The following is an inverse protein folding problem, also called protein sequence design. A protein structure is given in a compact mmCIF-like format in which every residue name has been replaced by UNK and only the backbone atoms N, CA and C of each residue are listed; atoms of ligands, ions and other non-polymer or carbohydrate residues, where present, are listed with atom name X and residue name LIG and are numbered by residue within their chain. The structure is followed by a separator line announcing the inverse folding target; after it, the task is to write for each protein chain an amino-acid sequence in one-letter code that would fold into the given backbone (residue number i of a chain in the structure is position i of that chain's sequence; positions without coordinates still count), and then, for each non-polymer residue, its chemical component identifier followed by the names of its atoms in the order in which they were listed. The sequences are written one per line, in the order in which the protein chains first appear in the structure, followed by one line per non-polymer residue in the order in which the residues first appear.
data_IF_701735032059
#
_entry.id   IF_701735032059
#
_cell.length_a   1.000
_cell.length_b   1.000
_cell.length_c   1.000
_cell.angle_alpha   90.00
_cell.angle_beta   90.00
_cell.angle_gamma   90.00
#
_symmetry.space_group_name_H-M   'P 1'
#
loop_
_entity.id
_entity.type
_entity.pdbx_description
1 polymer ?
#
# COMPACT_ATOMS: atom_id res chain seq x y z
N UNK A 1 -15.31 25.50 2.96
CA UNK A 1 -15.10 26.38 3.81
C UNK A 1 -16.16 26.83 4.59
N UNK A 2 -17.26 27.10 4.35
CA UNK A 2 -18.13 28.06 4.91
C UNK A 2 -18.80 27.13 6.23
N UNK A 3 -18.26 25.77 6.32
CA UNK A 3 -18.23 24.37 7.14
C UNK A 3 -17.05 24.05 7.89
N UNK A 4 -15.96 24.95 7.95
CA UNK A 4 -15.03 24.64 8.52
C UNK A 4 -15.20 25.21 10.07
N UNK A 5 -14.99 24.08 10.84
CA UNK A 5 -15.35 24.30 12.30
C UNK A 5 -14.48 25.29 13.31
N UNK A 6 -14.62 26.02 13.49
CA UNK A 6 -13.58 27.05 14.54
C UNK A 6 -13.86 27.10 15.97
N UNK A 7 -15.20 26.66 16.39
CA UNK A 7 -15.33 27.31 17.60
C UNK A 7 -15.36 25.87 18.41
N UNK A 8 -16.00 24.93 17.90
CA UNK A 8 -15.78 23.38 18.27
C UNK A 8 -14.30 23.12 18.83
N UNK A 9 -13.50 23.33 17.63
CA UNK A 9 -12.30 23.03 17.87
C UNK A 9 -11.44 23.64 19.12
N UNK A 10 -11.45 24.57 18.99
CA UNK A 10 -10.80 25.85 19.74
C UNK A 10 -11.48 25.36 21.71
N UNK A 11 -12.75 24.62 21.45
CA UNK A 11 -13.19 24.27 22.67
C UNK A 11 -12.62 22.95 23.17
N UNK A 12 -12.17 21.99 22.36
CA UNK A 12 -11.69 21.03 22.64
C UNK A 12 -10.13 20.96 22.78
N UNK A 13 -9.38 22.01 22.07
CA UNK A 13 -7.82 22.71 22.48
C UNK A 13 -7.90 22.68 23.74
N UNK A 14 -9.23 23.30 24.35
CA UNK A 14 -9.27 24.52 25.41
C UNK A 14 -9.25 23.16 26.59
N UNK A 15 -10.06 22.50 26.67
CA UNK A 15 -10.45 21.17 27.28
C UNK A 15 -9.17 20.30 27.45
N UNK A 16 -8.50 19.96 26.42
CA UNK A 16 -7.83 19.23 26.18
C UNK A 16 -5.87 20.12 27.22
N UNK A 17 -6.02 21.07 26.77
CA UNK A 17 -4.65 21.30 27.54
C UNK A 17 -4.91 21.53 28.77
N UNK A 18 -6.01 21.92 29.41
CA UNK A 18 -6.61 21.56 31.03
C UNK A 18 -6.61 20.18 31.53
N UNK A 19 -5.99 19.21 31.33
CA UNK A 19 -6.37 17.75 30.92
C UNK A 19 -6.30 17.46 32.98
N UNK A 20 -5.77 18.21 33.49
CA UNK A 20 -5.77 17.71 34.90
C UNK A 20 -6.94 18.07 35.28
N UNK A 21 -7.76 19.10 35.15
CA UNK A 21 -8.84 19.10 35.24
C UNK A 21 -9.95 18.86 34.50
N UNK A 22 -10.10 18.34 33.02
CA UNK A 22 -10.79 18.69 32.03
C UNK A 22 -11.03 17.30 31.93
N UNK A 23 -11.53 16.44 31.44
CA UNK A 23 -11.99 15.32 30.33
C UNK A 23 -12.90 15.47 29.13
N UNK A 24 -11.88 15.88 28.12
CA UNK A 24 -12.17 15.55 27.17
C UNK A 24 -12.30 14.41 25.93
N UNK A 25 -14.00 14.25 25.95
CA UNK A 25 -14.21 13.66 24.71
C UNK A 25 -14.20 14.00 23.29
N UNK A 26 -13.63 13.99 22.14
CA UNK A 26 -12.53 14.63 21.31
C UNK A 26 -13.80 13.54 20.03
N UNK A 27 -14.36 12.59 19.96
CA UNK A 27 -14.36 11.89 18.87
C UNK A 27 -15.64 10.74 19.49
N UNK A 28 -16.75 10.48 18.78
CA UNK A 28 -17.78 9.51 18.97
C UNK A 28 -17.09 8.20 19.13
N UNK A 29 -16.39 7.77 18.42
CA UNK A 29 -15.38 6.30 18.37
C UNK A 29 -14.78 6.08 19.78
N UNK A 30 -14.79 7.46 21.13
CA UNK A 30 -14.50 7.30 22.15
C UNK A 30 -15.11 6.93 23.23
N UNK A 31 -16.86 6.89 23.04
CA UNK A 31 -17.93 6.58 23.50
C UNK A 31 -17.76 5.70 24.73
N UNK A 32 -17.92 4.21 24.29
CA UNK A 32 -17.75 3.32 24.44
C UNK A 32 -16.73 3.21 25.81
N UNK A 33 -15.44 3.62 25.02
CA UNK A 33 -14.41 3.60 26.36
C UNK A 33 -14.72 4.67 27.59
N UNK A 34 -15.07 5.50 27.01
CA UNK A 34 -15.76 6.87 28.00
C UNK A 34 -16.64 5.86 29.12
N UNK A 35 -17.86 5.33 28.78
CA UNK A 35 -18.82 4.51 29.60
C UNK A 35 -18.11 3.98 30.57
N UNK A 36 -17.26 3.16 29.93
CA UNK A 36 -16.82 2.09 30.69
C UNK A 36 -15.70 2.85 31.88
N UNK A 37 -14.89 3.91 31.42
CA UNK A 37 -14.68 4.70 32.32
C UNK A 37 -15.54 5.23 33.45
N UNK A 38 -16.26 5.60 33.02
CA UNK A 38 -17.50 6.04 33.78
C UNK A 38 -17.90 5.79 34.61
N UNK A 39 -18.09 4.06 34.54
CA UNK A 39 -18.06 3.00 35.29
C UNK A 39 -17.73 2.27 36.06
N UNK A 40 -16.21 2.59 36.34
CA UNK A 40 -15.20 2.38 36.87
C UNK A 40 -14.99 3.07 38.19
N UNK A 41 -14.48 1.93 39.64
CA UNK A 41 -14.64 2.71 40.71
C UNK A 41 -13.49 3.77 40.87
N UNK A 42 -12.16 3.72 39.53
CA UNK A 42 -11.17 4.66 39.60
C UNK A 42 -11.77 6.38 38.87
N UNK A 43 -12.87 5.94 37.59
CA UNK A 43 -13.33 6.75 37.30
C UNK A 43 -12.30 7.68 36.33
N UNK A 44 -12.36 8.46 35.67
CA UNK A 44 -11.57 9.74 34.76
C UNK A 44 -10.28 10.50 35.65
N UNK A 45 -9.23 8.91 36.06
CA UNK A 45 -7.88 9.47 36.59
C UNK A 45 -7.18 10.45 35.95
N UNK A 46 -6.18 10.88 36.36
CA UNK A 46 -5.20 12.05 35.64
C UNK A 46 -4.44 11.01 34.15
N UNK A 47 -4.59 9.82 34.09
CA UNK A 47 -3.34 9.00 33.43
C UNK A 47 -4.75 8.96 31.77
N UNK A 48 -5.55 8.98 32.46
CA UNK A 48 -6.77 8.54 31.41
C UNK A 48 -7.67 9.97 31.27
N UNK A 49 -7.24 11.04 31.30
CA UNK A 49 -7.50 12.31 31.48
C UNK A 49 -6.38 12.90 30.08
N UNK A 50 -5.40 12.30 30.30
CA UNK A 50 -4.05 13.03 29.43
C UNK A 50 -4.00 11.90 28.06
N UNK A 51 -4.51 10.53 28.70
CA UNK A 51 -4.86 10.01 27.28
C UNK A 51 -5.45 10.53 26.20
N UNK A 52 -6.86 10.89 26.78
CA UNK A 52 -8.45 11.63 26.19
C UNK A 52 -7.51 12.73 25.57
N UNK A 53 -6.48 13.48 26.28
CA UNK A 53 -5.95 15.29 25.97
C UNK A 53 -4.79 14.93 24.37
N UNK A 54 -4.34 13.68 24.52
CA UNK A 54 -3.23 13.26 23.39
C UNK A 54 -4.29 12.98 22.05
N UNK A 55 -5.25 11.99 22.43
CA UNK A 55 -6.28 12.02 21.23
C UNK A 55 -7.01 13.39 20.84
N UNK A 56 -7.53 14.32 21.63
CA UNK A 56 -7.87 15.20 21.25
C UNK A 56 -7.54 16.44 19.93
N UNK A 57 -5.62 15.95 20.76
CA UNK A 57 -4.83 17.17 20.07
C UNK A 57 -4.31 16.25 18.54
N UNK A 58 -4.54 15.35 18.85
CA UNK A 58 -4.36 14.14 17.74
C UNK A 58 -5.83 14.71 16.27
N UNK A 59 -7.09 14.75 17.01
CA UNK A 59 -8.13 15.22 16.17
C UNK A 59 -8.26 16.50 15.41
N UNK A 60 -7.75 17.41 16.11
CA UNK A 60 -7.58 19.23 15.89
C UNK A 60 -6.09 18.78 14.86
N UNK A 61 -5.01 18.19 15.23
CA UNK A 61 -4.20 18.20 13.88
C UNK A 61 -4.89 17.96 12.78
N UNK A 62 -5.23 16.83 13.22
CA UNK A 62 -5.69 16.07 11.56
C UNK A 62 -6.32 17.20 10.99
N UNK A 63 -7.64 17.81 11.72
CA UNK A 63 -8.23 18.88 11.30
C UNK A 63 -7.64 19.80 10.22
N UNK A 64 -6.46 20.37 11.21
CA UNK A 64 -6.01 21.41 10.60
C UNK A 64 -5.22 21.18 9.36
N UNK A 65 -4.74 19.67 9.26
CA UNK A 65 -3.66 19.24 8.29
C UNK A 65 -5.13 19.30 6.95
N UNK A 66 -6.04 18.66 7.37
CA UNK A 66 -6.70 18.82 5.92
C UNK A 66 -7.25 19.88 5.25
N UNK A 67 -7.47 20.91 6.54
CA UNK A 67 -7.78 21.96 5.56
C UNK A 67 -6.52 23.01 5.10
N UNK A 68 -5.40 22.94 6.09
CA UNK A 68 -4.19 23.27 5.03
C UNK A 68 -4.02 22.58 3.78
N UNK A 69 -4.33 21.11 3.59
CA UNK A 69 -4.08 19.97 2.45
C UNK A 69 -5.25 20.81 1.17
N UNK A 70 -6.48 21.33 1.37
CA UNK A 70 -7.37 21.87 0.86
C UNK A 70 -7.57 23.53 0.34
N UNK A 71 -6.63 24.23 1.05
CA UNK A 71 -6.03 25.47 0.28
C UNK A 71 -4.67 25.64 0.23
N UNK A 72 -3.19 24.31 -0.02
CA UNK A 72 -2.61 24.08 -0.77
C UNK A 72 -2.86 24.28 -2.23
N UNK A 73 -3.96 23.21 -2.31
CA UNK A 73 -4.31 22.83 -3.73
C UNK A 73 -3.34 22.06 -4.10
N UNK A 74 -2.53 22.51 -5.67
CA UNK A 74 -1.91 21.77 -6.75
C UNK A 74 -0.09 21.70 -5.61
N UNK A 75 0.42 22.91 -4.94
CA UNK A 75 1.37 22.77 -3.88
C UNK A 75 1.49 21.80 -3.74
N UNK A 76 3.13 21.52 -3.76
CA UNK A 76 3.87 20.57 -3.34
C UNK A 76 4.69 21.15 -1.46
N UNK A 77 3.87 21.00 -0.59
CA UNK A 77 3.83 20.90 0.50
C UNK A 77 3.59 19.78 1.35
N UNK A 78 4.61 19.62 2.20
CA UNK A 78 4.63 18.24 3.23
C UNK A 78 3.79 18.45 4.97
N UNK A 79 2.57 18.07 4.78
CA UNK A 79 1.81 18.27 6.06
C UNK A 79 0.97 16.41 5.67
N UNK A 80 1.72 15.63 6.76
CA UNK A 80 0.76 14.11 7.01
C UNK A 80 0.05 14.25 8.03
N UNK A 81 -0.78 13.69 8.01
CA UNK A 81 -1.73 13.07 9.07
C UNK A 81 -2.42 12.06 8.74
N UNK A 82 -1.87 10.70 9.59
CA UNK A 82 -2.95 9.38 9.25
C UNK A 82 -2.93 9.00 10.82
N UNK A 83 -4.70 8.74 10.90
CA UNK A 83 -5.16 8.65 12.12
C UNK A 83 -5.41 6.98 12.08
N UNK A 84 -5.09 5.90 11.22
CA UNK A 84 -5.31 4.89 11.30
C UNK A 84 -3.82 4.36 11.34
N UNK A 85 -3.61 3.19 12.27
CA UNK A 85 -2.19 3.07 12.47
C UNK A 85 -2.21 1.46 12.71
N UNK A 86 -1.79 0.53 11.80
CA UNK A 86 -1.06 -0.82 12.20
C UNK A 86 0.07 -1.48 12.45
N UNK A 87 0.27 -2.17 13.99
CA UNK A 87 1.76 -1.74 13.89
C UNK A 87 1.81 -3.14 13.23
N UNK A 88 2.98 -3.37 12.71
CA UNK A 88 3.23 -4.13 12.07
C UNK A 88 4.34 -5.34 13.10
N UNK A 89 4.89 -6.14 12.56
CA UNK A 89 5.66 -7.75 13.47
C UNK A 89 6.91 -6.97 13.78
N UNK A 90 7.58 -6.59 12.76
CA UNK A 90 9.00 -5.46 12.94
C UNK A 90 9.09 -5.03 11.70
N UNK A 91 10.06 -4.30 11.66
CA UNK A 91 10.77 -3.52 10.50
C UNK A 91 11.32 -4.15 9.39
N UNK A 92 12.48 -3.58 8.47
CA UNK A 92 12.96 -4.65 7.80
C UNK A 92 13.79 -5.71 8.59
N UNK A 93 14.46 -5.15 9.94
CA UNK A 93 14.83 -6.31 10.61
C UNK A 93 14.25 -6.66 11.33
N UNK A 94 14.21 -7.94 12.51
CA UNK A 94 13.53 -8.23 13.88
C UNK A 94 13.34 -7.21 14.96
N UNK A 95 14.80 -6.67 14.90
CA UNK A 95 14.98 -5.40 16.15
C UNK A 95 14.09 -4.22 16.38
N UNK A 96 13.70 -3.99 14.95
CA UNK A 96 13.30 -2.57 14.45
C UNK A 96 11.94 -2.91 14.77
N UNK A 97 11.03 -1.68 15.77
CA UNK A 97 9.56 -1.29 15.72
C UNK A 97 9.23 -0.97 14.57
N UNK A 98 8.01 -1.60 13.95
CA UNK A 98 7.65 -0.78 12.60
C UNK A 98 5.89 -0.87 12.97
N UNK A 99 5.23 0.21 11.72
CA UNK A 99 4.24 0.29 11.65
C UNK A 99 3.81 0.84 10.17
N UNK A 100 2.27 0.64 9.69
CA UNK A 100 1.76 1.22 8.66
C UNK A 100 0.36 2.30 8.88
N UNK A 101 1.11 3.56 8.82
CA UNK A 101 -0.11 4.53 8.79
C UNK A 101 -0.67 5.14 7.57
N UNK A 102 -1.93 4.67 7.86
CA UNK A 102 -3.44 4.55 6.70
C UNK A 102 -4.15 3.73 7.01
N UNK A 103 -4.86 3.45 5.73
CA UNK A 103 -6.22 2.24 5.82
C UNK A 103 -5.69 1.33 4.70
N UNK A 104 -4.98 0.32 5.53
CA UNK A 104 -4.59 -0.79 4.30
C UNK A 104 -5.62 -1.55 3.66
N UNK A 105 -6.65 -1.59 4.38
CA UNK A 105 -7.95 -2.30 3.74
C UNK A 105 -8.97 -1.62 2.11
N UNK A 106 -8.42 -0.51 2.31
CA UNK A 106 -9.27 0.21 1.36
C UNK A 106 -8.63 -0.16 0.01
N UNK A 107 -6.91 -0.46 0.30
CA UNK A 107 -6.28 -0.98 -0.80
C UNK A 107 -6.18 -2.57 -1.17
N UNK A 108 -6.02 -3.06 0.15
CA UNK A 108 -6.22 -4.64 -0.27
C UNK A 108 -7.24 -4.99 0.83
N UNK A 109 -7.45 -6.60 0.49
CA UNK A 109 -8.44 -8.02 1.26
C UNK A 109 -7.50 -8.64 1.62
N UNK A 110 -6.78 -8.88 2.82
CA UNK A 110 -6.40 -10.37 2.94
C UNK A 110 -7.27 -11.40 3.51
N UNK A 111 -7.05 -12.15 2.10
CA UNK A 111 -8.56 -13.54 2.53
C UNK A 111 -7.85 -14.71 3.20
N UNK A 112 -6.11 -14.80 3.19
CA UNK A 112 -5.37 -16.32 3.95
C UNK A 112 -3.95 -15.75 4.29
N UNK A 113 -3.58 -16.42 5.12
CA UNK A 113 -2.09 -16.22 5.72
C UNK A 113 -2.01 -15.69 6.39
N UNK A 114 -0.21 -15.62 6.99
CA UNK A 114 -0.57 -14.78 8.08
C UNK A 114 -0.44 -13.69 7.95
N UNK A 115 -0.45 -12.75 9.23
CA UNK A 115 -0.11 -10.88 9.08
C UNK A 115 1.52 -10.40 8.26
N UNK A 116 0.76 -9.61 7.82
CA UNK A 116 2.05 -8.89 6.82
C UNK A 116 2.80 -8.47 7.44
N UNK A 117 3.92 -8.00 6.41
CA UNK A 117 5.78 -7.77 7.41
C UNK A 117 5.33 -6.41 6.54
N UNK A 118 6.97 -5.54 6.88
CA UNK A 118 7.40 -4.32 6.34
C UNK A 118 7.63 -4.86 5.01
N UNK A 119 8.83 -5.58 4.92
CA UNK A 119 9.16 -6.00 3.85
C UNK A 119 8.10 -6.56 2.73
N UNK A 120 7.00 -6.81 3.25
CA UNK A 120 5.98 -7.59 2.54
C UNK A 120 5.45 -6.70 1.83
N UNK A 121 5.29 -5.66 2.44
CA UNK A 121 4.55 -4.00 2.29
C UNK A 121 5.49 -3.67 0.71
N UNK A 122 6.52 -3.40 1.54
CA UNK A 122 7.41 -2.65 0.13
C UNK A 122 7.28 -3.44 -1.01
N UNK A 123 7.40 -4.86 -0.94
CA UNK A 123 7.47 -5.42 -1.99
C UNK A 123 6.22 -5.46 -2.70
N UNK A 124 5.06 -5.84 -1.65
CA UNK A 124 3.55 -5.60 -2.15
C UNK A 124 3.42 -4.37 -3.28
N UNK A 125 3.60 -3.03 -2.89
CA UNK A 125 3.43 -1.67 -2.97
C UNK A 125 4.85 -1.81 -4.78
N UNK A 126 5.99 -2.31 -4.97
CA UNK A 126 6.75 -2.57 -6.17
C UNK A 126 5.86 -3.16 -6.51
N UNK A 127 5.42 -4.51 -6.95
CA UNK A 127 4.28 -5.63 -7.60
C UNK A 127 3.35 -4.67 -7.87
N UNK A 128 2.34 -3.75 -7.15
CA UNK A 128 0.94 -3.25 -7.49
C UNK A 128 1.37 -2.32 -8.19
N UNK A 129 2.41 -1.27 -8.08
CA UNK A 129 3.28 -0.18 -9.15
C UNK A 129 3.18 -0.79 -10.77
N UNK A 130 4.28 -2.12 -10.30
CA UNK A 130 4.85 -2.41 -11.59
C UNK A 130 3.30 -2.95 -12.57
N UNK A 131 2.53 -4.17 -11.94
CA UNK A 131 1.80 -4.88 -12.56
C UNK A 131 0.46 -4.08 -13.09
N UNK A 132 0.15 -2.72 -12.46
CA UNK A 132 -0.69 -1.24 -13.01
C UNK A 132 -0.40 -1.34 -14.31
N UNK A 133 1.26 -0.71 -14.57
CA UNK A 133 1.44 -0.25 -16.05
C UNK A 133 0.83 -1.64 -17.57
N UNK A 134 -0.01 -2.47 -17.21
CA UNK A 134 -0.43 -3.65 -18.38
C UNK A 134 -1.83 -3.71 -18.28
N UNK A 135 -2.60 -3.49 -19.31
CA UNK A 135 -3.44 -3.83 -19.27
C UNK A 135 -3.95 -5.16 -19.72
N UNK A 136 -3.03 -5.89 -20.49
CA UNK A 136 -3.00 -7.09 -21.16
C UNK A 136 -3.01 -7.84 -20.13
N UNK A 137 -3.06 -9.39 -20.09
CA UNK A 137 -3.54 -10.70 -18.83
C UNK A 137 -1.36 -10.50 -18.69
N UNK A 138 -1.25 -10.37 -17.08
CA UNK A 138 0.06 -10.08 -16.83
C UNK A 138 0.61 -10.76 -15.50
N UNK A 139 1.26 -11.38 -15.38
CA UNK A 139 1.99 -11.66 -14.54
C UNK A 139 3.61 -11.10 -14.26
N UNK A 140 3.67 -10.71 -13.04
CA UNK A 140 4.72 -10.06 -12.28
C UNK A 140 5.07 -10.45 -11.35
N UNK A 141 6.54 -10.82 -11.08
CA UNK A 141 6.96 -12.08 -9.80
C UNK A 141 8.07 -10.96 -9.06
N UNK A 142 8.07 -10.11 -8.06
CA UNK A 142 8.80 -9.08 -7.25
C UNK A 142 9.32 -10.05 -6.00
N UNK A 143 11.57 -9.84 -6.21
CA UNK A 143 11.47 -10.12 -4.73
C UNK A 143 12.72 -9.04 -4.60
N UNK A 144 12.70 -8.39 -3.35
CA UNK A 144 13.63 -7.34 -2.81
C UNK A 144 12.78 -5.73 -3.36
N UNK A 145 12.08 -5.62 -4.28
CA UNK A 145 11.96 -4.39 -4.65
C UNK A 145 11.81 -4.51 -6.15
N UNK A 146 12.28 -5.78 -6.81
CA UNK A 146 13.11 -5.51 -8.09
C UNK A 146 12.39 -7.19 -8.74
N UNK A 147 11.86 -7.05 -10.26
CA UNK A 147 11.08 -7.78 -10.87
C UNK A 147 12.26 -8.85 -10.98
N UNK A 148 11.92 -9.93 -11.03
CA UNK A 148 12.61 -11.60 -11.11
C UNK A 148 11.87 -11.91 -12.75
N UNK A 149 10.67 -12.02 -12.64
CA UNK A 149 9.64 -12.47 -13.52
C UNK A 149 9.20 -11.24 -14.08
N UNK A 150 8.20 -11.18 -15.19
CA UNK A 150 7.69 -10.42 -15.65
C UNK A 150 7.15 -10.94 -17.10
N UNK A 151 5.44 -11.97 -17.47
CA UNK A 151 4.70 -11.89 -18.54
C UNK A 151 3.82 -11.77 -19.28
N UNK A 152 3.70 -11.07 -20.56
CA UNK A 152 1.95 -10.70 -20.86
C UNK A 152 2.01 -11.45 -22.63
N UNK A 153 0.78 -12.56 -21.84
CA UNK A 153 0.56 -13.91 -22.53
C UNK A 153 -1.02 -13.62 -22.52
N UNK A 154 -1.84 -14.57 -23.19
CA UNK A 154 -3.08 -15.02 -23.56
C UNK A 154 -3.76 -15.40 -22.44
N UNK A 155 -3.18 -15.85 -21.31
CA UNK A 155 -3.62 -16.52 -20.54
C UNK A 155 -2.61 -16.70 -19.57
N UNK A 156 -3.26 -16.25 -17.92
CA UNK A 156 -2.64 -16.53 -16.77
C UNK A 156 -1.50 -17.17 -16.76
N UNK A 157 -2.14 -18.38 -17.10
CA UNK A 157 -1.22 -19.85 -16.69
C UNK A 157 0.04 -19.59 -17.87
N UNK A 158 -0.10 -19.11 -18.90
CA UNK A 158 1.20 -18.96 -20.43
C UNK A 158 1.82 -18.00 -19.37
N UNK A 159 1.66 -17.09 -18.57
CA UNK A 159 1.72 -15.51 -18.95
C UNK A 159 2.88 -16.12 -16.97
N UNK A 160 2.35 -16.94 -16.54
CA UNK A 160 2.89 -17.69 -14.83
C UNK A 160 4.47 -18.44 -15.83
N UNK A 161 4.27 -19.41 -16.73
CA UNK A 161 5.57 -20.49 -17.27
C UNK A 161 6.33 -19.06 -17.61
N UNK A 162 5.80 -18.25 -18.31
CA UNK A 162 7.40 -17.30 -18.67
C UNK A 162 7.55 -16.90 -18.21
N UNK A 163 7.13 -16.05 -16.98
CA UNK A 163 7.20 -14.89 -15.65
C UNK A 163 8.00 -15.85 -15.46
N UNK A 164 7.74 -16.84 -14.70
CA UNK A 164 9.19 -17.65 -13.82
C UNK A 164 10.05 -18.15 -14.64
N UNK A 165 10.24 -18.16 -15.68
CA UNK A 165 11.20 -18.99 -16.67
C UNK A 165 12.49 -18.23 -16.37
N UNK A 166 12.28 -16.34 -16.65
CA UNK A 166 12.98 -15.14 -16.30
C UNK A 166 13.87 -15.62 -15.22
N UNK A 167 13.91 -16.11 -14.08
CA UNK A 167 14.80 -15.89 -12.98
C UNK A 167 14.24 -17.21 -11.69
N UNK A 168 13.85 -18.56 -11.93
CA UNK A 168 13.18 -19.37 -11.39
C UNK A 168 13.77 -19.78 -10.02
N UNK A 169 15.09 -19.54 -9.34
CA UNK A 169 15.87 -19.10 -8.42
C UNK A 169 15.52 -17.86 -7.42
N UNK A 170 15.12 -16.53 -8.14
CA UNK A 170 15.00 -15.44 -7.37
C UNK A 170 13.37 -15.40 -7.07
N UNK A 171 12.75 -16.12 -7.70
CA UNK A 171 11.39 -16.36 -7.63
C UNK A 171 10.68 -16.60 -6.49
N UNK A 172 11.74 -17.79 -5.91
CA UNK A 172 11.63 -18.62 -4.56
C UNK A 172 11.52 -17.72 -3.47
N UNK A 173 10.37 -17.73 -3.06
CA UNK A 173 9.43 -16.66 -1.61
C UNK A 173 9.61 -15.19 -1.95
N UNK A 174 9.31 -14.55 -3.40
CA UNK A 174 8.78 -13.77 -3.90
C UNK A 174 7.73 -13.29 -3.63
N UNK A 175 6.83 -12.17 -4.22
CA UNK A 175 5.63 -11.64 -4.49
C UNK A 175 5.37 -11.50 -5.63
N UNK A 176 4.04 -11.83 -5.83
CA UNK A 176 3.42 -12.14 -7.51
C UNK A 176 2.37 -11.28 -7.28
N UNK A 177 2.54 -10.46 -8.61
CA UNK A 177 0.64 -10.46 -8.86
C UNK A 177 0.29 -10.76 -10.48
N UNK A 178 -1.18 -10.97 -10.36
CA UNK A 178 -1.52 -11.48 -11.49
C UNK A 178 -3.19 -10.26 -11.69
N UNK A 179 -2.95 -9.73 -12.95
CA UNK A 179 -3.87 -8.77 -13.20
C UNK A 179 -5.11 -9.11 -13.62
N UNK A 180 -5.84 -10.42 -13.57
CA UNK A 180 -6.76 -11.07 -14.03
C UNK A 180 -7.29 -12.05 -12.69
N UNK A 181 -8.57 -12.51 -12.64
CA UNK A 181 -8.90 -13.46 -12.10
C UNK A 181 -7.87 -14.91 -12.19
N UNK A 182 -7.35 -15.22 -10.60
CA UNK A 182 -6.72 -16.51 -11.19
C UNK A 182 -7.48 -17.88 -10.56
N UNK A 183 -7.26 -18.22 -11.92
CA UNK A 183 -7.98 -19.53 -12.25
C UNK A 183 -7.21 -20.94 -11.55
N UNK A 184 -7.85 -22.26 -11.75
CA UNK A 184 -7.51 -23.40 -11.46
C UNK A 184 -5.93 -23.80 -12.29
N UNK A 185 -6.03 -23.31 -13.58
CA UNK A 185 -5.22 -23.81 -13.93
C UNK A 185 -3.53 -23.30 -13.78
N UNK A 186 -4.08 -21.76 -13.50
CA UNK A 186 -3.01 -20.85 -13.55
C UNK A 186 -2.74 -21.46 -11.58
N UNK A 187 -3.43 -21.63 -10.61
CA UNK A 187 -3.03 -21.81 -9.57
C UNK A 187 -2.22 -23.41 -9.15
N UNK A 188 -2.85 -24.16 -9.70
CA UNK A 188 -1.79 -25.52 -9.98
C UNK A 188 -0.47 -25.37 -10.01
N UNK A 189 -0.17 -24.39 -10.99
CA UNK A 189 1.08 -24.19 -11.87
C UNK A 189 1.78 -23.78 -10.32
N UNK A 190 1.48 -22.31 -10.21
CA UNK A 190 1.50 -21.46 -9.19
C UNK A 190 2.01 -22.29 -7.58
N UNK A 191 1.23 -23.05 -7.15
CA UNK A 191 1.65 -24.06 -5.69
C UNK A 191 2.32 -24.82 -5.98
N UNK A 192 3.49 -25.53 -7.29
CA UNK A 192 4.63 -25.65 -7.06
C UNK A 192 5.66 -24.92 -6.25
N UNK A 193 5.69 -23.78 -6.67
CA UNK A 193 6.92 -22.71 -6.04
C UNK A 193 6.13 -22.49 -4.68
N UNK A 194 7.12 -22.33 -3.84
CA UNK A 194 6.83 -21.22 -2.74
C UNK A 194 7.34 -19.84 -2.80
N UNK A 195 6.23 -19.31 -2.41
CA UNK A 195 5.68 -17.66 -2.69
C UNK A 195 5.36 -17.40 -1.23
N UNK A 196 5.53 -15.97 -0.83
CA UNK A 196 4.75 -15.46 0.27
C UNK A 196 3.55 -15.02 0.09
N UNK A 197 3.69 -14.04 -1.31
CA UNK A 197 2.50 -13.42 -1.09
C UNK A 197 1.59 -13.69 -2.83
N UNK A 198 0.61 -13.84 -3.17
CA UNK A 198 -0.25 -13.59 -4.40
C UNK A 198 -1.22 -12.59 -3.92
N UNK A 199 -1.41 -11.44 -5.29
CA UNK A 199 -2.23 -10.49 -5.48
C UNK A 199 -2.64 -10.65 -6.57
N UNK A 200 -4.24 -10.54 -6.18
CA UNK A 200 -5.07 -10.85 -7.78
C UNK A 200 -6.10 -10.21 -7.77
N UNK A 201 -7.46 -9.57 -8.67
CA UNK A 201 -8.43 -8.84 -8.40
C UNK A 201 -9.22 -9.72 -7.64
N UNK A 202 -9.17 -10.88 -7.85
CA UNK A 202 -10.42 -12.27 -7.52
C UNK A 202 -9.17 -13.26 -7.94
N UNK A 203 -10.11 -14.41 -7.69
CA UNK A 203 -9.65 -16.08 -7.55
C UNK A 203 -11.03 -16.76 -7.33
N UNK A 204 -10.61 -17.66 -8.67
CA UNK A 204 -11.54 -18.88 -8.75
C UNK A 204 -12.13 -19.90 -7.58
N UNK A 205 -12.75 -20.41 -6.67
CA UNK A 205 -13.23 -20.88 -5.82
C UNK A 205 -11.97 -22.37 -5.68
N UNK A 206 -11.98 -23.02 -7.07
CA UNK A 206 -10.88 -24.15 -6.94
C UNK A 206 -9.63 -23.78 -7.19
N UNK A 207 -9.34 -22.65 -7.35
CA UNK A 207 -7.81 -21.58 -7.25
C UNK A 207 -7.48 -21.56 -5.85
N UNK A 208 -8.98 -21.27 -5.43
CA UNK A 208 -8.33 -20.82 -3.64
C UNK A 208 -8.27 -21.68 -2.92
N UNK A 209 -8.91 -22.88 -2.94
CA UNK A 209 -8.69 -24.38 -2.46
C UNK A 209 -7.37 -24.85 -2.69
N UNK A 210 -6.65 -24.71 -3.88
CA UNK A 210 -5.16 -25.26 -4.24
C UNK A 210 -4.48 -24.64 -3.30
N UNK A 211 -4.39 -23.15 -3.46
CA UNK A 211 -4.01 -21.69 -3.13
C UNK A 211 -3.94 -21.76 -1.36
N UNK A 212 -4.96 -22.39 -0.48
CA UNK A 212 -4.97 -22.20 0.88
C UNK A 212 -4.48 -23.40 1.23
N UNK A 213 -3.70 -24.49 0.55
CA UNK A 213 -3.03 -25.38 1.13
C UNK A 213 -2.17 -25.16 2.21
N UNK A 214 -1.07 -23.99 1.97
CA UNK A 214 0.20 -23.60 2.82
C UNK A 214 -0.40 -22.51 3.50
N UNK A 215 -0.87 -23.05 4.46
CA UNK A 215 -1.09 -22.24 5.83
C UNK A 215 -0.79 -20.83 6.46
N UNK A 216 0.73 -20.44 5.47
CA UNK A 216 1.24 -19.36 6.10
C UNK A 216 1.74 -18.26 4.48
N UNK A 217 1.30 -18.72 3.03
CA UNK A 217 1.00 -18.11 2.36
C UNK A 217 -0.09 -16.73 2.42
N UNK A 218 0.13 -15.97 1.72
CA UNK A 218 -0.83 -14.65 1.84
C UNK A 218 -1.23 -14.48 0.67
N UNK A 219 -2.63 -14.41 0.92
CA UNK A 219 -3.40 -13.76 -0.39
C UNK A 219 -4.43 -12.71 -0.52
N UNK A 220 -4.11 -11.99 -1.31
CA UNK A 220 -4.66 -10.22 -1.02
C UNK A 220 -5.35 -10.88 -2.39
N UNK A 221 -6.27 -9.86 -2.09
CA UNK A 221 -7.03 -9.35 -3.32
C UNK A 221 -7.15 -7.54 -3.90
N UNK A 222 -6.48 -6.97 -4.97
CA UNK A 222 -6.18 -6.12 -4.81
C UNK A 222 -7.99 -5.25 -5.35
N UNK A 223 -7.72 -4.22 -4.28
CA UNK A 223 -9.18 -3.32 -4.78
C UNK A 223 -8.49 -2.07 -5.62
N UNK A 224 -9.83 -1.34 -6.01
CA UNK A 224 -9.31 -0.15 -6.63
C UNK A 224 -9.18 0.57 -5.65
N UNK A 225 -8.19 1.73 -5.35
CA UNK A 225 -8.05 2.64 -4.87
C UNK A 225 -6.96 3.54 -5.12
N UNK A 226 -7.40 4.96 -4.78
CA UNK A 226 -6.48 6.32 -5.14
C UNK A 226 -5.03 6.08 -4.49
N UNK A 227 -3.93 6.05 -5.48
CA UNK A 227 -2.65 6.09 -4.87
C UNK A 227 -2.03 7.52 -4.41
N UNK A 228 -1.14 7.22 -3.85
CA UNK A 228 -0.78 8.44 -3.00
C UNK A 228 -0.31 9.31 -4.52
N UNK A 229 -0.52 10.57 -4.50
CA UNK A 229 0.19 11.63 -5.97
C UNK A 229 1.77 11.87 -5.94
N UNK A 230 2.60 11.59 -4.36
CA UNK A 230 3.40 11.88 -3.85
C UNK A 230 4.31 10.70 -3.38
N UNK A 231 5.67 10.65 -3.56
CA UNK A 231 6.49 9.48 -3.02
C UNK A 231 7.03 10.42 -2.03
N UNK A 232 7.22 9.98 -0.66
CA UNK A 232 7.91 10.51 0.53
C UNK A 232 9.08 9.66 1.08
N UNK A 233 10.54 10.45 1.74
CA UNK A 233 11.60 9.61 1.85
C UNK A 233 12.00 10.24 2.81
N UNK A 234 12.45 9.70 3.97
CA UNK A 234 13.46 10.54 4.75
C UNK A 234 15.13 10.29 4.23
N UNK A 235 15.88 11.49 4.24
CA UNK A 235 17.47 11.66 3.70
C UNK A 235 17.89 12.11 4.69
N UNK A 236 19.13 11.71 5.42
CA UNK A 236 19.78 12.81 6.20
C UNK A 236 18.89 13.07 7.86
N UNK A 237 18.78 14.69 8.14
CA UNK A 237 17.90 15.40 8.66
C UNK A 237 16.69 16.23 8.45
N UNK A 238 16.40 15.56 6.53
CA UNK A 238 15.64 15.93 5.91
C UNK A 238 14.65 15.02 5.22
N UNK A 239 13.85 15.36 4.40
CA UNK A 239 12.49 14.43 3.64
C UNK A 239 12.32 15.07 2.17
N UNK A 240 12.66 13.52 1.63
CA UNK A 240 12.53 14.49 0.29
C UNK A 240 10.99 13.90 -0.22
N UNK A 241 10.21 15.09 -1.06
CA UNK A 241 9.24 14.78 -2.03
C UNK A 241 9.26 14.60 -3.10
N UNK A 242 8.85 14.15 -4.06
CA UNK A 242 8.00 14.31 -5.38
C UNK A 242 7.06 13.70 -5.71
N UNK A 243 6.97 13.69 -6.91
CA UNK A 243 5.51 13.37 -7.76
C UNK A 243 5.82 11.73 -8.20
N UNK A 244 4.83 11.52 -7.95
CA UNK A 244 4.77 9.58 -8.61
C UNK A 244 5.39 10.13 -10.12
N UNK A 245 5.95 9.40 -10.83
CA UNK A 245 5.79 8.96 -12.39
C UNK A 245 4.97 7.97 -12.58
N UNK A 246 4.12 9.20 -13.41
CA UNK A 246 2.67 8.67 -14.10
C UNK A 246 3.38 8.75 -15.50
N UNK A 247 4.08 9.31 -16.26
CA UNK A 247 4.65 8.88 -17.57
C UNK A 247 5.09 7.45 -17.73
N UNK A 248 3.86 7.31 -19.32
CA UNK A 248 4.60 5.72 -19.74
C UNK A 248 4.64 6.14 -21.16
N UNK A 249 5.65 5.96 -21.27
CA UNK A 249 6.27 6.33 -22.91
C UNK A 249 4.79 5.06 -23.93
N UNK A 250 4.81 5.85 -25.33
CA UNK A 250 4.01 4.97 -26.03
C UNK A 250 4.68 4.68 -27.30
N UNK A 251 4.17 4.59 -28.74
CA UNK A 251 4.72 4.23 -29.74
C UNK A 251 4.68 5.96 -30.37
N UNK A 252 4.07 6.90 -30.09
CA UNK A 252 4.04 8.16 -30.76
C UNK A 252 5.06 8.61 -29.86
N UNK A 253 5.70 8.69 -28.59
CA UNK A 253 6.58 8.96 -28.05
C UNK A 253 7.93 8.99 -28.30
N UNK A 254 8.22 7.90 -29.28
CA UNK A 254 9.98 7.49 -29.88
C UNK A 254 9.95 7.91 -31.14
N UNK A 255 11.07 8.41 -31.40
CA UNK A 255 11.37 8.26 -32.54
C UNK A 255 13.20 7.95 -33.12
N UNK A 256 12.93 7.16 -34.12
CA UNK A 256 13.81 6.49 -34.89
C UNK A 256 15.00 7.32 -35.44
N UNK A 257 16.34 7.09 -34.58
CA UNK A 257 17.47 8.10 -34.63
C UNK A 257 18.81 7.36 -35.33
N UNK A 258 18.24 5.88 -35.44
CA UNK A 258 19.32 4.77 -35.79
C UNK A 258 19.53 4.77 -37.51
N UNK A 259 20.18 3.72 -38.51
CA UNK A 259 19.98 4.01 -39.60
C UNK A 259 18.89 2.97 -39.93
N UNK A 260 18.54 1.92 -39.08
CA UNK A 260 17.48 0.99 -39.27
C UNK A 260 16.49 1.41 -38.24
N UNK A 261 14.87 1.27 -38.88
CA UNK A 261 13.71 1.27 -38.34
C UNK A 261 13.78 0.05 -37.71
N UNK A 262 13.26 0.21 -36.36
CA UNK A 262 12.10 -1.19 -35.43
C UNK A 262 11.33 -1.54 -36.47
N UNK A 263 11.38 -3.00 -35.94
CA UNK A 263 9.97 -3.72 -36.64
C UNK A 263 8.66 -3.16 -35.52
N UNK A 264 7.35 -3.50 -35.80
CA UNK A 264 6.81 -3.67 -34.90
C UNK A 264 6.67 -4.49 -33.59
N UNK A 265 7.13 -5.46 -34.04
CA UNK A 265 7.64 -6.08 -32.58
C UNK A 265 8.83 -5.46 -31.72
N UNK A 266 9.43 -5.23 -32.31
CA UNK A 266 10.94 -4.45 -31.89
C UNK A 266 10.22 -2.79 -30.98
N UNK A 267 9.15 -2.38 -31.73
CA UNK A 267 8.60 -1.17 -30.63
C UNK A 267 7.88 -2.00 -29.42
N UNK A 268 6.80 -2.95 -29.46
CA UNK A 268 5.96 -3.63 -28.62
C UNK A 268 6.72 -3.89 -27.20
N UNK A 269 8.16 -4.55 -28.27
CA UNK A 269 9.20 -5.14 -26.90
C UNK A 269 10.02 -3.88 -26.00
N UNK A 270 9.90 -2.85 -26.90
CA UNK A 270 10.76 -1.68 -26.07
C UNK A 270 10.25 -0.95 -25.24
N UNK A 271 8.54 -0.47 -25.80
CA UNK A 271 7.90 -0.23 -24.96
C UNK A 271 7.33 -0.79 -23.71
N UNK A 272 7.48 -2.19 -23.71
CA UNK A 272 7.00 -3.23 -22.61
C UNK A 272 8.34 -3.01 -21.96
N UNK A 273 9.93 -3.01 -22.44
CA UNK A 273 10.74 -2.76 -21.35
C UNK A 273 11.25 -1.72 -20.65
N UNK A 274 10.59 -0.32 -21.10
CA UNK A 274 10.28 0.97 -20.89
C UNK A 274 9.42 0.79 -19.46
N UNK A 275 8.25 0.28 -19.97
CA UNK A 275 7.40 -0.10 -17.68
C UNK A 275 8.36 -0.90 -17.80
N UNK A 276 9.23 -1.74 -17.53
CA UNK A 276 9.64 -2.39 -16.45
C UNK A 276 11.12 -2.11 -16.24
N UNK A 277 11.84 -0.94 -17.04
CA UNK A 277 12.99 -0.47 -16.35
C UNK A 277 12.63 0.54 -15.72
N UNK A 278 11.32 1.38 -15.84
CA UNK A 278 11.10 2.50 -14.80
C UNK A 278 10.18 2.05 -13.54
N UNK A 279 9.99 0.53 -13.17
CA UNK A 279 9.92 -0.09 -11.44
C UNK A 279 11.51 -0.39 -11.28
N UNK A 280 12.13 -0.70 -12.00
CA UNK A 280 13.61 -1.14 -11.83
C UNK A 280 14.67 -0.22 -11.03
N UNK A 281 14.66 -0.80 -9.52
CA UNK A 281 16.14 -0.26 -8.71
C UNK A 281 17.00 -0.48 -9.15
N UNK A 282 18.24 0.63 -9.94
CA UNK A 282 19.43 -0.02 -9.44
C UNK A 282 19.76 -0.18 -8.48
#
# INVERSE_FOLDING_TARGET
IEKIDIGGISLIRAAAKNFNDCWIISNMGQYEDALAVLQSDAGATLDVRRRYALEAFDESSHYDTAIHRYFAGDRLDLKMSNRKKQTLRYGENPHQNAAFFGNLEDALEQIHGKALSYNNLLDIDATVNLIREFEETTIAIIKHNNACGLATRASLAQAWDDAIAGDPVSAFGGVIAANRTVDKATAEKMNALFFEVLIAPSYDDDALEILRSKKNRVLLILKDYEAPAFNVRTVLNGTLVQAKDALTESESDMETVTKLAPSEKQIADMIFAAKVCKHTKS
#
